data_IF_429423569293
#
_entry.id   IF_429423569293
#
_cell.length_a   1.000
_cell.length_b   1.000
_cell.length_c   1.000
_cell.angle_alpha   90.00
_cell.angle_beta   90.00
_cell.angle_gamma   90.00
#
_symmetry.space_group_name_H-M   'P 1'
#
loop_
_entity.id
_entity.type
_entity.pdbx_description
1 polymer ?
#
# COMPACT_ATOMS: atom_id res chain seq x y z
N UNK A 1 -11.48 -22.40 26.52
CA UNK A 1 -11.69 -21.84 25.14
C UNK A 1 -10.32 -21.22 24.46
N UNK A 2 -9.31 -22.11 23.26
CA UNK A 2 -8.23 -21.03 22.85
C UNK A 2 -8.38 -20.09 22.73
N UNK A 3 -7.76 -18.77 23.42
CA UNK A 3 -7.83 -17.15 22.80
C UNK A 3 -7.43 -17.23 21.59
N UNK A 4 -8.20 -17.01 20.52
CA UNK A 4 -7.75 -16.64 19.08
C UNK A 4 -6.61 -15.97 19.23
N UNK A 5 -5.54 -16.67 18.16
CA UNK A 5 -4.09 -15.92 18.21
C UNK A 5 -4.64 -14.40 17.32
N UNK A 6 -5.44 -14.10 17.03
CA UNK A 6 -6.10 -12.67 15.97
C UNK A 6 -7.23 -11.80 17.04
N UNK A 7 -7.04 -10.72 16.94
CA UNK A 7 -7.89 -9.64 17.43
C UNK A 7 -9.15 -9.66 16.29
N UNK A 8 -10.31 -9.42 16.63
CA UNK A 8 -11.93 -9.52 15.86
C UNK A 8 -11.32 -8.26 14.64
N UNK A 9 -10.36 -7.22 15.23
CA UNK A 9 -10.46 -6.04 13.96
C UNK A 9 -8.92 -6.95 12.83
N UNK A 10 -8.37 -7.52 13.58
CA UNK A 10 -6.96 -8.38 12.54
C UNK A 10 -8.22 -8.94 12.02
N UNK A 11 -9.19 -9.90 11.82
CA UNK A 11 -10.57 -10.99 11.44
C UNK A 11 -10.51 -10.03 10.14
N UNK A 12 -11.04 -9.03 10.85
CA UNK A 12 -12.17 -7.88 9.91
C UNK A 12 -11.07 -7.45 9.13
N UNK A 13 -10.05 -6.93 9.14
CA UNK A 13 -8.67 -6.65 7.71
C UNK A 13 -8.69 -7.38 7.16
N UNK A 14 -8.11 -8.91 7.57
CA UNK A 14 -7.60 -9.96 6.72
C UNK A 14 -8.94 -10.04 6.02
N UNK A 15 -10.36 -10.18 6.15
CA UNK A 15 -11.35 -10.54 5.28
C UNK A 15 -11.52 -9.21 4.04
N UNK A 16 -11.34 -8.57 4.65
CA UNK A 16 -11.59 -6.53 3.70
C UNK A 16 -10.47 -6.77 2.90
N UNK A 17 -9.50 -7.17 3.31
CA UNK A 17 -8.27 -6.82 2.28
C UNK A 17 -8.62 -8.16 1.17
N UNK A 18 -9.12 -9.26 0.91
CA UNK A 18 -9.81 -9.98 0.32
C UNK A 18 -10.62 -9.46 -0.90
N UNK A 19 -11.39 -8.68 -0.46
CA UNK A 19 -12.98 -8.01 -1.18
C UNK A 19 -12.80 -7.34 -2.15
N UNK A 20 -11.47 -6.78 -2.22
CA UNK A 20 -10.95 -6.33 -4.05
C UNK A 20 -10.91 -7.13 -5.17
N UNK A 21 -10.23 -8.41 -4.35
CA UNK A 21 -9.31 -9.14 -5.27
C UNK A 21 -11.03 -9.90 -5.63
N UNK A 22 -11.56 -10.67 -4.65
CA UNK A 22 -12.65 -11.32 -5.36
C UNK A 22 -13.73 -10.30 -5.97
N UNK A 23 -13.97 -8.93 -5.54
CA UNK A 23 -14.25 -8.40 -6.86
C UNK A 23 -14.15 -8.05 -8.27
N UNK A 24 -12.96 -8.06 -8.43
CA UNK A 24 -12.09 -8.34 -9.55
C UNK A 24 -12.40 -9.39 -10.37
N UNK A 25 -12.06 -10.40 -9.76
CA UNK A 25 -13.10 -11.75 -10.63
C UNK A 25 -13.87 -11.85 -10.57
N UNK A 26 -14.86 -11.43 -9.62
CA UNK A 26 -16.83 -11.52 -10.01
C UNK A 26 -16.87 -10.84 -11.81
N UNK A 27 -16.26 -9.55 -11.57
CA UNK A 27 -16.49 -8.86 -12.71
C UNK A 27 -15.46 -9.34 -13.69
N UNK A 28 -14.25 -9.83 -13.69
CA UNK A 28 -14.12 -10.78 -14.94
C UNK A 28 -14.59 -11.89 -15.45
N UNK A 29 -15.35 -12.69 -14.35
CA UNK A 29 -16.56 -13.91 -14.60
C UNK A 29 -17.27 -13.34 -15.30
N UNK A 30 -18.26 -11.94 -15.42
CA UNK A 30 -19.19 -11.12 -15.94
C UNK A 30 -19.16 -10.40 -16.94
N UNK A 31 -17.42 -10.41 -17.61
CA UNK A 31 -17.05 -9.53 -18.47
C UNK A 31 -17.54 -8.20 -18.08
N UNK A 32 -17.72 -7.58 -16.83
CA UNK A 32 -17.77 -6.28 -16.81
C UNK A 32 -17.02 -5.33 -16.58
N UNK A 33 -15.51 -5.71 -17.25
CA UNK A 33 -14.23 -5.52 -17.14
C UNK A 33 -14.40 -4.16 -18.00
N UNK A 34 -15.16 -4.05 -19.29
CA UNK A 34 -15.57 -2.60 -20.08
C UNK A 34 -14.22 -3.83 -21.20
N UNK A 35 -14.21 -2.61 -22.29
CA UNK A 35 -13.40 -3.14 -23.51
C UNK A 35 -11.96 -3.04 -23.16
N UNK A 36 -11.56 -2.74 -22.58
CA UNK A 36 -9.83 -2.94 -22.04
C UNK A 36 -9.82 -3.42 -20.40
N UNK A 37 -10.11 -4.91 -20.08
CA UNK A 37 -9.96 -5.49 -19.10
C UNK A 37 -8.74 -5.70 -18.56
N UNK A 38 -7.78 -5.96 -19.49
CA UNK A 38 -6.17 -6.28 -18.72
C UNK A 38 -5.93 -4.86 -18.20
N UNK A 39 -6.14 -3.75 -18.67
CA UNK A 39 -6.35 -2.24 -17.97
C UNK A 39 -7.17 -2.00 -16.94
N UNK A 40 -7.88 -2.63 -16.72
CA UNK A 40 -8.76 -2.70 -15.93
C UNK A 40 -8.67 -3.12 -14.38
N UNK A 41 -7.93 -4.58 -14.95
CA UNK A 41 -7.82 -5.39 -13.60
C UNK A 41 -6.29 -4.75 -13.49
N UNK A 42 -5.66 -4.21 -14.41
CA UNK A 42 -3.88 -3.43 -13.21
C UNK A 42 -4.43 -1.76 -12.66
N UNK A 43 -5.13 -1.64 -13.18
CA UNK A 43 -5.70 -0.01 -12.33
C UNK A 43 -6.04 -0.61 -10.79
N UNK A 44 -6.94 -1.59 -10.89
CA UNK A 44 -8.19 -2.08 -9.76
C UNK A 44 -6.70 -2.50 -8.32
N UNK A 45 -6.26 -3.33 -9.57
CA UNK A 45 -5.38 -4.03 -8.48
C UNK A 45 -3.99 -3.02 -7.70
N UNK A 46 -3.63 -2.34 -8.80
CA UNK A 46 -2.73 -0.84 -8.60
C UNK A 46 -3.49 0.04 -7.16
N UNK A 47 -4.85 0.20 -7.01
CA UNK A 47 -5.39 1.09 -6.44
C UNK A 47 -5.37 0.34 -4.96
N UNK A 48 -5.90 -1.18 -5.06
CA UNK A 48 -5.90 -1.80 -3.90
C UNK A 48 -4.76 -1.78 -3.33
N UNK A 49 -3.58 -1.88 -4.03
CA UNK A 49 -2.14 -1.54 -3.32
C UNK A 49 -2.25 -0.50 -2.36
N UNK A 50 -2.27 0.84 -3.44
CA UNK A 50 -2.16 1.92 -2.54
C UNK A 50 -3.14 2.02 -1.13
N UNK A 51 -4.80 1.55 -1.42
CA UNK A 51 -5.78 1.98 -0.52
C UNK A 51 -5.29 0.90 0.88
N UNK A 52 -4.57 -0.01 1.06
CA UNK A 52 -3.47 -0.73 2.05
C UNK A 52 -2.47 -0.37 2.68
N UNK A 53 -1.66 0.21 1.60
CA UNK A 53 -0.30 0.92 1.96
C UNK A 53 -0.88 1.95 2.69
N UNK A 54 -1.90 3.24 2.40
CA UNK A 54 -2.14 4.47 3.09
C UNK A 54 -2.87 4.29 4.11
N UNK A 55 -3.48 3.19 4.40
CA UNK A 55 -4.47 2.06 5.90
C UNK A 55 -3.40 2.18 6.32
N UNK A 56 -2.25 1.39 6.24
CA UNK A 56 -1.33 0.80 7.24
C UNK A 56 -0.61 2.27 7.50
N UNK A 57 -0.05 3.33 6.51
CA UNK A 57 0.16 4.70 7.12
C UNK A 57 -0.34 5.34 8.14
N UNK A 58 -1.84 5.23 8.12
CA UNK A 58 -3.31 5.06 8.95
C UNK A 58 -3.31 5.16 10.46
N UNK A 59 -2.55 4.36 10.53
CA UNK A 59 -2.80 2.87 11.98
C UNK A 59 -1.97 3.69 13.26
N UNK A 60 -0.77 4.20 12.76
CA UNK A 60 0.15 5.23 13.74
C UNK A 60 -0.75 6.50 13.96
N UNK A 61 -1.19 7.70 12.74
CA UNK A 61 -1.82 8.77 13.47
C UNK A 61 -3.29 8.47 14.13
N UNK A 62 -4.32 7.43 14.02
CA UNK A 62 -5.44 6.74 14.16
C UNK A 62 -4.72 6.73 16.32
N UNK A 63 -3.76 6.41 15.90
CA UNK A 63 -3.43 5.95 16.99
C UNK A 63 -2.67 7.31 18.12
N UNK A 64 -2.57 7.79 17.84
CA UNK A 64 -1.50 9.28 18.12
C UNK A 64 -3.10 10.28 18.82
N UNK A 65 -3.86 10.47 17.95
CA UNK A 65 -5.27 11.17 17.63
C UNK A 65 -6.10 10.69 18.39
N UNK A 66 -6.48 9.32 18.21
CA UNK A 66 -7.34 8.98 18.99
C UNK A 66 -7.23 7.92 20.38
N UNK A 67 -6.06 7.71 20.61
CA UNK A 67 -5.58 6.63 21.48
C UNK A 67 -5.55 4.90 21.55
N UNK A 68 -5.91 4.68 20.14
CA UNK A 68 -6.79 3.66 19.57
C UNK A 68 -5.56 2.36 19.21
N UNK A 69 -4.87 2.01 20.77
CA UNK A 69 -3.84 1.17 20.36
C UNK A 69 -4.00 -0.43 19.72
N UNK A 70 -5.53 -0.64 19.27
CA UNK A 70 -5.36 -1.78 18.40
C UNK A 70 -5.39 -1.98 16.86
N UNK A 71 -5.39 -0.27 16.48
CA UNK A 71 -4.63 -0.15 15.05
C UNK A 71 -3.30 -0.46 14.83
N UNK A 72 -2.29 -0.47 15.83
CA UNK A 72 -1.11 -0.38 16.11
C UNK A 72 -1.09 -2.18 15.26
N UNK A 73 -1.70 -2.83 15.72
CA UNK A 73 -1.67 -3.96 15.29
C UNK A 73 -2.06 -4.61 13.69
N UNK A 74 -2.70 -4.11 13.04
CA UNK A 74 -2.83 -3.96 11.56
C UNK A 74 -1.96 -3.34 10.45
N UNK A 75 -0.29 -2.44 11.21
CA UNK A 75 0.11 -1.97 10.27
C UNK A 75 1.02 -3.45 9.45
N UNK A 76 1.29 -4.62 10.08
CA UNK A 76 2.15 -5.36 9.57
C UNK A 76 1.08 -5.87 8.26
N UNK A 77 0.17 -6.57 9.08
CA UNK A 77 -1.02 -7.53 7.58
C UNK A 77 -1.62 -6.53 6.58
N UNK A 78 -1.46 -5.24 6.61
CA UNK A 78 -1.84 -4.12 5.58
C UNK A 78 -0.75 -3.95 4.37
N UNK A 79 0.45 -3.61 5.16
CA UNK A 79 1.57 -3.47 4.42
C UNK A 79 1.58 -5.04 3.86
N UNK A 80 1.57 -6.23 4.01
CA UNK A 80 2.33 -7.18 3.47
C UNK A 80 0.48 -7.91 2.48
N UNK A 81 -0.64 -7.28 2.41
CA UNK A 81 -1.69 -7.06 1.56
C UNK A 81 -1.26 -6.18 0.56
N UNK A 82 -0.73 -5.08 0.74
CA UNK A 82 -0.25 -3.62 -0.14
C UNK A 82 0.52 -4.56 -1.13
N UNK A 83 1.44 -4.87 -0.63
CA UNK A 83 2.52 -5.81 -1.27
C UNK A 83 2.33 -6.77 -2.17
N UNK A 84 0.85 -7.98 -1.63
CA UNK A 84 0.06 -8.92 -2.22
C UNK A 84 -0.50 -7.97 -3.46
N UNK A 85 -1.04 -7.06 -3.62
CA UNK A 85 -1.59 -6.85 -4.49
C UNK A 85 -0.97 -5.71 -5.58
N UNK A 86 0.20 -5.00 -5.09
CA UNK A 86 1.26 -5.04 -6.03
C UNK A 86 1.92 -6.21 -7.23
N UNK A 87 2.18 -7.03 -6.30
CA UNK A 87 2.71 -7.85 -7.08
C UNK A 87 1.67 -8.76 -8.07
N UNK A 88 0.05 -8.71 -7.97
CA UNK A 88 -0.51 -9.36 -8.68
C UNK A 88 -0.34 -8.08 -10.01
N UNK A 89 -0.16 -6.90 -9.55
CA UNK A 89 -0.48 -5.55 -10.26
C UNK A 89 0.54 -6.01 -11.34
N UNK A 90 1.84 -5.79 -10.59
CA UNK A 90 3.13 -6.31 -11.88
C UNK A 90 2.86 -8.08 -12.39
N UNK A 91 2.64 -8.69 -11.81
CA UNK A 91 2.31 -9.93 -12.50
C UNK A 91 1.08 -9.59 -13.60
N UNK A 92 0.23 -8.97 -13.71
CA UNK A 92 -0.51 -8.65 -14.67
C UNK A 92 -0.41 -8.04 -15.74
N UNK A 93 0.62 -6.85 -15.24
CA UNK A 93 1.65 -6.12 -16.57
C UNK A 93 2.21 -7.16 -16.95
N UNK A 94 3.14 -7.74 -16.17
CA UNK A 94 4.43 -8.81 -17.22
C UNK A 94 3.81 -10.01 -17.72
N UNK A 95 2.83 -10.23 -17.05
CA UNK A 95 2.42 -11.73 -17.23
C UNK A 95 1.33 -11.61 -18.77
N UNK A 96 0.17 -11.02 -18.39
CA UNK A 96 -0.68 -11.14 -19.09
C UNK A 96 -0.82 -9.77 -19.87
N UNK A 97 -0.04 -8.68 -19.85
CA UNK A 97 -0.18 -7.13 -20.96
C UNK A 97 1.28 -7.91 -21.57
N UNK A 98 2.13 -7.50 -20.97
CA UNK A 98 3.25 -8.40 -22.44
C UNK A 98 3.51 -9.70 -22.47
N UNK A 99 2.83 -10.89 -21.86
CA UNK A 99 3.04 -11.91 -22.49
C UNK A 99 3.94 -12.70 -21.73
N UNK A 100 4.99 -12.42 -20.49
CA UNK A 100 6.23 -12.74 -20.38
C UNK A 100 7.53 -11.86 -21.45
N UNK A 101 6.96 -11.29 -22.90
CA UNK A 101 8.06 -11.22 -23.47
C UNK A 101 9.09 -10.27 -23.11
N UNK A 102 10.34 -10.76 -22.68
CA UNK A 102 11.60 -9.95 -21.76
C UNK A 102 11.97 -8.88 -22.30
N UNK A 103 12.21 -9.39 -24.05
CA UNK A 103 12.25 -7.68 -24.82
C UNK A 103 12.16 -6.63 -24.88
N UNK A 104 10.96 -6.77 -24.97
CA UNK A 104 9.66 -5.59 -24.90
C UNK A 104 9.73 -4.88 -23.33
N UNK A 105 9.82 -5.40 -22.06
CA UNK A 105 9.72 -5.15 -20.77
C UNK A 105 10.98 -3.61 -20.41
N UNK A 106 12.01 -3.91 -20.92
CA UNK A 106 12.83 -2.81 -20.61
C UNK A 106 12.55 -1.52 -21.35
N UNK A 107 11.64 -1.54 -22.40
CA UNK A 107 11.18 -0.09 -23.22
C UNK A 107 10.03 0.12 -22.32
N UNK A 108 9.33 -0.48 -21.73
CA UNK A 108 8.18 -0.40 -21.47
C UNK A 108 8.26 0.28 -19.73
N UNK A 109 8.84 -0.37 -19.14
CA UNK A 109 9.59 -0.29 -17.69
C UNK A 109 10.59 1.25 -17.68
N UNK A 110 11.18 1.45 -18.51
CA UNK A 110 12.00 2.37 -18.57
C UNK A 110 11.92 3.40 -19.13
N UNK A 111 11.25 3.59 -20.55
CA UNK A 111 10.91 4.55 -21.09
C UNK A 111 9.96 5.17 -20.30
N UNK A 112 9.25 5.13 -19.53
CA UNK A 112 8.10 5.72 -18.89
C UNK A 112 8.12 6.06 -17.54
N UNK A 113 8.43 7.44 -17.24
CA UNK A 113 8.70 7.97 -16.09
C UNK A 113 7.78 7.65 -14.84
N UNK A 114 6.41 7.24 -15.33
CA UNK A 114 5.17 6.54 -14.07
C UNK A 114 5.99 4.72 -14.00
N UNK A 115 6.47 4.41 -15.08
CA UNK A 115 6.94 2.83 -15.07
C UNK A 115 8.13 2.66 -13.72
N UNK A 116 9.23 3.34 -14.01
CA UNK A 116 9.87 3.69 -13.72
C UNK A 116 9.69 3.68 -11.58
N UNK A 117 9.21 4.76 -12.26
CA UNK A 117 8.39 5.25 -10.18
C UNK A 117 7.73 3.92 -9.68
N UNK A 118 6.52 3.08 -10.11
CA UNK A 118 5.98 2.10 -10.07
C UNK A 118 6.88 1.01 -9.80
N UNK A 119 7.94 0.88 -10.24
CA UNK A 119 8.85 -0.19 -10.38
C UNK A 119 9.57 0.01 -8.68
N UNK A 120 10.16 1.30 -8.77
CA UNK A 120 10.72 1.36 -7.74
C UNK A 120 10.10 1.05 -6.23
N UNK A 121 8.74 1.69 -6.23
CA UNK A 121 7.66 1.47 -5.10
C UNK A 121 7.75 0.01 -4.88
N UNK A 122 7.33 -0.86 -6.21
CA UNK A 122 7.11 -2.09 -5.61
C UNK A 122 8.60 -3.04 -5.68
N UNK A 123 9.72 -2.96 -5.84
CA UNK A 123 11.36 -2.79 -5.40
C UNK A 123 10.88 -2.63 -3.81
N UNK A 124 11.11 -1.19 -3.27
CA UNK A 124 10.65 -0.86 -1.57
C UNK A 124 9.76 -1.75 -0.57
N UNK A 125 8.53 -1.95 -1.20
CA UNK A 125 7.38 -3.17 -0.84
C UNK A 125 7.86 -4.37 -1.28
N UNK A 126 8.45 -4.76 -1.63
CA UNK A 126 9.40 -6.21 -1.61
C UNK A 126 10.75 -6.30 -0.55
N UNK A 127 11.54 -5.40 -0.63
CA UNK A 127 12.23 -5.34 0.55
C UNK A 127 11.62 -5.32 1.79
N UNK A 128 10.43 -4.49 2.24
CA UNK A 128 9.73 -4.67 3.28
C UNK A 128 8.86 -5.95 3.69
N UNK A 129 8.37 -6.48 2.42
CA UNK A 129 8.07 -7.73 2.90
C UNK A 129 8.81 -8.97 3.32
N UNK A 130 9.81 -9.18 2.79
CA UNK A 130 10.61 -10.11 2.63
C UNK A 130 11.14 -9.79 4.45
N UNK A 131 11.75 -8.24 4.35
CA UNK A 131 11.99 -8.03 6.05
C UNK A 131 10.99 -8.29 7.37
N UNK A 132 10.01 -8.71 6.76
CA UNK A 132 9.13 -8.41 7.85
C UNK A 132 8.59 -9.86 8.82
N UNK A 133 9.82 -10.22 8.44
CA UNK A 133 9.51 -11.92 9.34
C UNK A 133 10.91 -11.65 10.46
N UNK A 134 10.24 -12.07 11.92
CA UNK A 134 10.76 -12.34 12.82
C UNK A 134 12.10 -12.63 12.79
N UNK A 135 12.79 -13.64 11.60
CA UNK A 135 13.99 -13.37 11.63
C UNK A 135 14.67 -12.71 10.85
N UNK A 136 14.42 -11.93 9.95
CA UNK A 136 15.34 -10.46 9.62
C UNK A 136 14.62 -9.17 10.11
N UNK A 137 13.50 -9.27 11.67
CA UNK A 137 13.81 -8.33 12.43
C UNK A 137 14.83 -8.58 13.47
N UNK A 138 15.41 -9.86 13.73
CA UNK A 138 16.63 -10.34 14.36
C UNK A 138 17.20 -9.91 13.80
N UNK A 139 17.68 -10.48 12.71
CA UNK A 139 19.16 -9.71 11.82
C UNK A 139 19.82 -8.30 11.82
N UNK A 140 18.65 -7.79 11.46
CA UNK A 140 18.71 -6.48 11.04
C UNK A 140 18.88 -5.44 12.03
N UNK A 141 18.41 -5.76 13.72
CA UNK A 141 18.29 -4.98 14.65
C UNK A 141 17.76 -3.77 14.35
N UNK A 142 19.05 -2.66 14.69
CA UNK A 142 18.46 -0.80 14.54
C UNK A 142 17.96 -0.97 12.87
N UNK A 143 19.16 -1.36 12.22
CA UNK A 143 18.94 -1.03 10.58
C UNK A 143 17.46 -1.58 10.38
N UNK A 144 16.84 -2.42 10.83
CA UNK A 144 15.32 -2.87 10.33
C UNK A 144 14.36 -1.91 10.86
N UNK A 145 14.30 -0.96 11.68
CA UNK A 145 13.76 0.22 11.70
C UNK A 145 13.94 1.31 10.47
N UNK A 146 15.19 1.55 10.09
CA UNK A 146 15.92 2.50 8.93
C UNK A 146 15.19 1.82 7.71
N UNK A 147 15.36 0.83 7.38
CA UNK A 147 15.05 0.45 6.28
C UNK A 147 13.03 0.18 6.05
N UNK A 148 12.57 -0.07 7.56
CA UNK A 148 11.17 0.04 7.24
C UNK A 148 10.63 2.05 7.32
N UNK A 149 11.60 2.84 7.37
CA UNK A 149 11.19 4.05 7.26
C UNK A 149 11.14 4.22 5.63
N UNK A 150 11.41 3.85 4.74
CA UNK A 150 10.59 3.73 3.07
C UNK A 150 9.72 3.51 3.09
N UNK A 151 8.63 3.09 3.78
CA UNK A 151 7.62 2.53 3.67
C UNK A 151 6.87 4.33 3.17
N UNK A 152 7.46 5.10 3.78
CA UNK A 152 7.22 6.67 3.46
C UNK A 152 7.06 7.28 2.62
N UNK A 153 8.66 6.87 2.00
CA UNK A 153 8.89 7.05 0.20
C UNK A 153 8.37 6.24 -0.23
N UNK A 154 7.94 5.23 -0.53
CA UNK A 154 7.09 4.23 -1.05
C UNK A 154 5.41 4.39 -1.03
N UNK A 155 4.97 4.93 0.03
CA UNK A 155 3.49 6.18 -0.15
C UNK A 155 3.01 7.32 -0.92
N UNK A 156 4.87 7.96 -1.19
CA UNK A 156 4.70 9.30 -1.86
C UNK A 156 5.29 8.86 -3.57
N UNK A 157 5.86 8.09 -3.42
CA UNK A 157 6.66 7.43 -4.98
C UNK A 157 4.92 6.66 -5.47
N UNK A 158 4.04 5.94 -4.82
CA UNK A 158 2.64 5.16 -5.12
C UNK A 158 1.92 6.15 -5.74
N UNK A 159 1.71 7.31 -5.16
CA UNK A 159 0.84 8.80 -5.21
C UNK A 159 1.33 9.10 -6.68
N UNK A 160 2.68 9.56 -6.38
CA UNK A 160 3.43 10.03 -7.96
C UNK A 160 3.13 9.19 -9.16
N UNK A 161 3.70 7.91 -8.91
CA UNK A 161 3.18 6.96 -10.09
C UNK A 161 1.44 6.71 -10.30
N UNK A 162 0.69 6.97 -9.57
CA UNK A 162 -0.99 7.22 -9.49
C UNK A 162 -0.47 8.80 -10.57
N UNK A 163 -0.79 9.87 -10.08
CA UNK A 163 -0.74 10.90 -11.02
C UNK A 163 -0.25 10.99 -12.16
N UNK A 164 0.99 10.24 -12.27
CA UNK A 164 1.45 10.50 -13.75
C UNK A 164 0.76 9.45 -14.60
N UNK A 165 0.13 8.23 -13.99
CA UNK A 165 -0.12 7.28 -14.79
C UNK A 165 -1.29 7.93 -15.55
N UNK A 166 -2.71 8.19 -15.24
CA UNK A 166 -3.62 8.42 -15.29
C UNK A 166 -3.86 9.82 -16.50
N UNK A 167 -4.68 10.61 -17.06
CA UNK A 167 -4.93 11.50 -17.65
C UNK A 167 -5.09 12.91 -16.93
N UNK A 168 -4.52 13.89 -17.33
CA UNK A 168 -5.03 15.23 -17.13
C UNK A 168 -6.06 15.33 -16.25
N UNK A 169 -6.34 16.30 -15.25
CA UNK A 169 -7.95 17.02 -14.79
C UNK A 169 -8.77 15.54 -14.13
N UNK A 170 -8.15 14.30 -13.74
CA UNK A 170 -8.47 13.28 -13.19
C UNK A 170 -7.98 13.87 -11.56
N UNK A 171 -9.49 14.02 -10.61
CA UNK A 171 -8.89 14.58 -9.14
C UNK A 171 -8.57 13.36 -8.11
N UNK A 172 -8.73 12.28 -8.15
CA UNK A 172 -8.51 10.81 -7.31
C UNK A 172 -7.34 11.31 -6.99
N UNK A 173 -6.08 11.40 -7.95
CA UNK A 173 -4.61 11.15 -7.50
C UNK A 173 -4.33 12.00 -6.31
N UNK A 174 -4.54 13.09 -6.44
CA UNK A 174 -4.42 14.56 -5.67
C UNK A 174 -5.22 14.35 -4.04
N UNK A 175 -6.10 13.72 -4.03
CA UNK A 175 -6.70 13.50 -2.71
C UNK A 175 -5.73 12.21 -2.16
N UNK A 176 -5.50 11.65 -2.68
CA UNK A 176 -5.15 10.27 -2.14
C UNK A 176 -3.70 10.92 -1.98
N UNK A 177 -2.76 11.79 -2.81
CA UNK A 177 -1.83 12.66 -2.32
C UNK A 177 -1.99 13.48 -1.00
N UNK A 178 -2.70 14.40 -1.20
CA UNK A 178 -3.45 15.13 0.76
C UNK A 178 -3.32 14.19 1.50
N UNK A 179 -3.88 12.96 1.36
CA UNK A 179 -4.04 12.24 2.52
C UNK A 179 -2.74 11.38 3.23
N UNK A 180 -2.03 11.33 1.95
CA UNK A 180 -0.29 10.95 2.32
C UNK A 180 0.59 12.23 2.74
N UNK A 181 0.35 13.18 2.30
CA UNK A 181 0.92 14.61 3.07
C UNK A 181 0.44 14.54 4.52
N UNK A 182 -0.66 14.49 4.91
CA UNK A 182 -1.08 14.66 6.11
C UNK A 182 -0.74 13.82 7.27
N UNK A 183 -0.99 12.38 6.41
CA UNK A 183 -1.30 11.05 7.17
C UNK A 183 1.08 11.00 7.53
N UNK A 184 1.81 11.92 6.83
CA UNK A 184 3.21 11.73 6.94
C UNK A 184 3.87 13.11 7.88
N UNK A 185 3.27 14.37 7.69
CA UNK A 185 3.06 15.33 8.75
C UNK A 185 2.88 14.90 10.31
N UNK A 186 1.39 14.10 9.92
CA UNK A 186 1.51 13.37 11.48
C UNK A 186 2.81 12.64 12.38
N UNK A 187 3.56 11.68 11.61
CA UNK A 187 4.71 11.33 12.08
C UNK A 187 5.98 12.55 12.55
N UNK A 188 5.80 14.07 11.95
CA UNK A 188 6.95 14.61 12.41
C UNK A 188 6.72 14.35 14.21
N UNK A 189 7.96 14.52 15.12
CA UNK A 189 8.04 14.17 16.14
C UNK A 189 7.32 15.55 17.19
N UNK A 190 7.48 17.04 16.49
CA UNK A 190 6.55 17.98 16.89
C UNK A 190 5.48 18.15 16.85
N UNK A 191 4.85 17.68 15.64
CA UNK A 191 3.74 17.66 15.46
C UNK A 191 2.74 16.64 16.72
N UNK A 192 3.14 14.74 16.38
CA UNK A 192 2.66 14.19 17.32
C UNK A 192 2.79 14.43 18.68
N UNK A 193 3.76 15.01 18.83
CA UNK A 193 4.17 15.21 20.38
C UNK A 193 2.79 16.50 20.61
N UNK A 194 2.83 17.28 20.02
CA UNK A 194 1.53 18.57 19.89
C UNK A 194 -0.08 17.77 20.09
N UNK A 195 -0.13 16.70 19.26
CA UNK A 195 -1.88 16.18 19.38
C UNK A 195 -1.70 15.15 20.26
N UNK A 196 -0.58 14.66 20.65
CA UNK A 196 -0.56 13.80 22.19
C UNK A 196 -1.12 14.29 23.41
N UNK A 197 -0.31 15.87 23.26
CA UNK A 197 -0.93 16.74 24.41
C UNK A 197 -2.05 17.53 24.32
N UNK A 198 -2.45 17.42 23.00
CA UNK A 198 -3.71 18.24 22.56
C UNK A 198 -5.31 17.02 23.65
N UNK A 199 -5.28 15.84 22.91
CA UNK A 199 -5.81 15.02 23.29
C UNK A 199 -6.00 14.60 25.03
N UNK A 200 -4.82 14.33 25.56
CA UNK A 200 -4.74 14.45 26.76
C UNK A 200 -5.63 15.43 27.51
N UNK A 201 -5.69 16.99 26.96
CA UNK A 201 -6.26 18.10 28.09
C UNK A 201 -7.89 17.81 27.33
N UNK A 202 -8.34 17.07 26.44
CA UNK A 202 -9.66 16.79 26.47
C UNK A 202 -9.94 16.13 26.87
N UNK A 203 -9.49 14.76 27.16
CA UNK A 203 -9.59 13.14 27.35
C UNK A 203 -9.89 13.44 28.78
#
# INVERSE_FOLDING_TARGET
>A
MKKLKFTPLQILAHIAAWIPLLWLIFDLWQDHLGPDPIRAATLRTGKAALVLLVTSLACTPINTIFGYKPALKLRRPLGLYSFMYASIHFAIFIGVDYGFNFKLLPDALLEKRYAIVGLTTGLILLALALTSTVGWQRRLKKNWKKLHKLVYLAGVLAVVHFIWLVKQGVLEPWIWALGVVILLALRIPAIKQKTIALRRKIA
#
